data_IF_376473920986
#
_entry.id   IF_376473920986
#
_cell.length_a   1.000
_cell.length_b   1.000
_cell.length_c   1.000
_cell.angle_alpha   90.00
_cell.angle_beta   90.00
_cell.angle_gamma   90.00
#
_symmetry.space_group_name_H-M   'P 1'
#
loop_
_entity.id
_entity.type
_entity.pdbx_description
1 polymer ?
#
# COMPACT_ATOMS: atom_id res chain seq x y z
N UNK A 1 12.95 5.87 23.70
CA UNK A 1 12.46 4.76 22.84
C UNK A 1 11.66 4.15 23.63
N UNK A 2 11.61 3.24 25.06
CA UNK A 2 10.29 3.03 25.52
C UNK A 2 9.41 3.49 25.59
N UNK A 3 9.22 5.01 26.56
CA UNK A 3 8.50 5.83 26.43
C UNK A 3 7.60 6.21 25.23
N UNK A 4 8.23 6.39 24.58
CA UNK A 4 7.53 6.57 23.21
C UNK A 4 6.79 5.24 22.62
N UNK A 5 7.02 4.11 22.64
CA UNK A 5 6.56 2.90 22.30
C UNK A 5 5.21 3.13 23.70
N UNK A 6 5.29 3.31 24.52
CA UNK A 6 3.97 3.04 25.24
C UNK A 6 3.30 4.45 25.64
N UNK A 7 3.21 5.41 24.57
CA UNK A 7 2.86 6.51 24.53
C UNK A 7 2.33 6.09 23.05
N UNK A 8 3.02 5.26 22.39
CA UNK A 8 2.18 4.94 21.16
C UNK A 8 0.87 3.89 21.33
N UNK A 9 1.17 3.11 21.68
CA UNK A 9 0.29 2.25 22.38
C UNK A 9 -0.60 2.70 22.75
N UNK A 10 -0.95 3.53 23.86
CA UNK A 10 -1.85 4.11 24.85
C UNK A 10 -2.50 5.14 23.60
N UNK A 11 -1.93 5.71 22.52
CA UNK A 11 -2.83 6.57 21.83
C UNK A 11 -3.63 5.92 20.39
N UNK A 12 -2.53 4.46 20.05
CA UNK A 12 -3.32 3.90 19.18
C UNK A 12 -4.97 3.25 19.64
N UNK A 13 -4.85 2.85 21.35
CA UNK A 13 -5.89 2.54 21.28
C UNK A 13 -7.15 2.89 21.80
N UNK A 14 -6.91 4.49 22.75
CA UNK A 14 -7.87 5.35 22.43
C UNK A 14 -8.24 5.85 20.81
N UNK A 15 -7.45 5.84 20.26
CA UNK A 15 -7.53 6.49 18.92
C UNK A 15 -9.08 5.70 18.42
N UNK A 16 -8.42 4.53 18.54
CA UNK A 16 -9.36 2.72 17.92
C UNK A 16 -10.71 2.74 18.74
N UNK A 17 -11.11 3.25 20.14
CA UNK A 17 -11.91 3.63 21.25
C UNK A 17 -12.86 4.37 20.81
N UNK A 18 -11.76 5.38 20.82
CA UNK A 18 -13.00 7.00 20.14
C UNK A 18 -13.48 6.58 18.86
N UNK A 19 -12.87 6.11 17.87
CA UNK A 19 -13.75 6.07 16.68
C UNK A 19 -14.08 4.85 16.72
N UNK A 20 -14.55 3.58 17.47
CA UNK A 20 -15.75 2.74 17.79
C UNK A 20 -16.88 3.93 18.64
N UNK A 21 -16.65 4.09 19.50
CA UNK A 21 -17.27 4.84 20.11
C UNK A 21 -18.08 6.16 19.78
N UNK A 22 -17.62 6.71 18.20
CA UNK A 22 -18.10 8.03 17.94
C UNK A 22 -18.32 8.08 16.18
N UNK A 23 -17.62 6.71 15.76
CA UNK A 23 -17.95 6.84 14.15
C UNK A 23 -18.67 5.42 13.77
N UNK A 24 -19.52 5.00 12.86
CA UNK A 24 -19.77 4.18 12.39
C UNK A 24 -18.97 3.46 11.53
N UNK A 25 -17.69 2.97 12.54
CA UNK A 25 -17.06 2.23 11.33
C UNK A 25 -17.37 1.11 10.89
N UNK A 26 -16.83 1.21 9.30
CA UNK A 26 -16.83 -0.27 8.52
C UNK A 26 -15.41 -0.49 7.85
N UNK A 27 -15.31 -1.66 7.22
CA UNK A 27 -13.87 -1.91 6.76
C UNK A 27 -13.78 -1.15 5.39
N UNK A 28 -14.88 -0.62 5.39
CA UNK A 28 -14.51 0.68 4.38
C UNK A 28 -14.55 1.64 4.36
N UNK A 29 -14.55 2.00 6.17
CA UNK A 29 -13.86 3.67 6.72
C UNK A 29 -12.38 3.49 6.25
N UNK A 30 -12.37 5.13 5.63
CA UNK A 30 -11.01 5.32 5.41
C UNK A 30 -9.85 5.43 6.98
N UNK A 31 -10.26 5.20 8.40
CA UNK A 31 -9.97 5.45 9.54
C UNK A 31 -9.65 4.00 10.10
N UNK A 32 -10.31 3.03 8.99
CA UNK A 32 -9.88 1.30 9.70
C UNK A 32 -8.51 0.89 8.83
N UNK A 33 -8.54 1.57 7.76
CA UNK A 33 -7.06 1.90 6.76
C UNK A 33 -5.93 2.85 7.75
N UNK A 34 -6.38 3.27 8.01
CA UNK A 34 -5.29 4.46 8.54
C UNK A 34 -4.91 3.78 9.95
N UNK A 35 -6.00 3.47 10.73
CA UNK A 35 -5.55 2.61 12.36
C UNK A 35 -4.69 1.16 11.89
N UNK A 36 -5.07 0.37 10.65
CA UNK A 36 -4.10 -0.33 10.20
C UNK A 36 -3.01 -0.35 9.94
N UNK A 37 -2.76 0.81 9.41
CA UNK A 37 -1.80 1.09 8.67
C UNK A 37 -0.49 1.53 9.99
N UNK A 38 -1.27 2.42 10.62
CA UNK A 38 -0.18 3.07 12.29
C UNK A 38 -0.01 1.59 12.67
N UNK A 39 -0.94 0.61 12.94
CA UNK A 39 -0.64 -0.51 13.57
C UNK A 39 0.73 -1.11 13.39
N UNK A 40 0.66 -1.42 12.35
CA UNK A 40 1.26 -2.47 10.64
C UNK A 40 2.62 -2.01 10.94
N UNK A 41 3.16 -0.52 10.75
CA UNK A 41 4.07 0.05 9.75
C UNK A 41 4.69 0.98 11.33
N UNK A 42 3.90 1.89 12.00
CA UNK A 42 4.55 2.77 13.27
C UNK A 42 4.43 1.88 14.43
N UNK A 43 3.34 1.16 15.15
CA UNK A 43 3.36 0.29 16.43
C UNK A 43 4.51 -0.90 16.59
N UNK A 44 3.86 -1.87 15.18
CA UNK A 44 4.80 -2.92 15.35
C UNK A 44 6.37 -2.77 14.94
N UNK A 45 6.35 -1.82 14.07
CA UNK A 45 7.61 -1.23 13.84
C UNK A 45 8.43 -0.80 14.94
N UNK A 46 8.03 0.11 16.12
CA UNK A 46 8.62 0.87 16.81
C UNK A 46 8.87 -0.31 18.43
N UNK A 47 8.05 -1.10 18.50
CA UNK A 47 8.01 -2.41 19.37
C UNK A 47 9.21 -3.13 18.76
N UNK A 48 9.28 -3.80 17.56
CA UNK A 48 10.23 -4.54 17.16
C UNK A 48 11.88 -3.84 17.30
N UNK A 49 11.55 -2.68 16.89
CA UNK A 49 13.32 -1.79 17.03
C UNK A 49 13.57 -1.57 18.78
N UNK A 50 12.47 -1.41 19.50
CA UNK A 50 12.50 -1.48 21.16
C UNK A 50 13.18 -3.14 21.54
N UNK A 51 12.79 -4.34 20.98
CA UNK A 51 12.93 -5.27 20.53
C UNK A 51 14.80 -6.06 20.46
N UNK A 52 15.62 -4.86 19.71
CA UNK A 52 16.67 -4.58 19.04
C UNK A 52 16.70 -5.33 17.83
N UNK A 53 15.50 -4.82 17.13
CA UNK A 53 15.17 -5.04 15.45
C UNK A 53 16.51 -4.30 14.69
N UNK A 54 17.25 -4.28 13.84
CA UNK A 54 17.97 -3.83 12.72
C UNK A 54 17.14 -2.14 12.33
N UNK A 55 17.70 -1.14 12.39
CA UNK A 55 17.52 -0.20 11.58
C UNK A 55 17.52 0.16 10.74
N UNK A 56 17.03 0.95 10.08
CA UNK A 56 17.58 1.44 8.48
C UNK A 56 19.06 1.99 8.73
N UNK A 57 19.65 1.76 7.56
CA UNK A 57 21.09 2.25 7.34
C UNK A 57 22.34 1.08 8.16
N UNK A 58 21.90 0.27 8.95
CA UNK A 58 22.99 -0.87 9.44
C UNK A 58 23.69 -1.18 8.77
N UNK A 59 24.23 -0.66 7.84
CA UNK A 59 25.67 -1.70 6.72
C UNK A 59 26.83 -1.11 6.86
N UNK A 60 28.00 -1.69 6.74
CA UNK A 60 29.11 -0.91 6.80
C UNK A 60 29.77 0.44 5.69
N UNK A 61 29.90 1.40 6.69
CA UNK A 61 30.19 3.14 5.86
C UNK A 61 28.53 3.72 5.58
N UNK A 62 27.07 3.52 6.61
CA UNK A 62 26.04 4.06 6.42
C UNK A 62 25.81 4.55 7.39
N UNK A 63 25.29 5.47 7.99
CA UNK A 63 24.95 6.10 9.64
C UNK A 63 23.42 5.20 10.08
N UNK A 64 23.60 4.94 10.11
CA UNK A 64 22.16 3.52 10.81
C UNK A 64 21.09 4.98 11.33
N UNK A 65 19.84 4.88 11.41
CA UNK A 65 18.76 5.20 12.26
C UNK A 65 18.59 5.39 13.61
N UNK A 66 19.07 6.32 14.52
CA UNK A 66 18.59 6.34 16.17
C UNK A 66 17.45 6.04 16.45
N UNK A 67 17.63 5.24 17.50
CA UNK A 67 16.62 5.21 18.61
C UNK A 67 15.65 6.38 18.99
N UNK A 68 16.28 7.86 19.04
CA UNK A 68 15.95 8.71 19.05
C UNK A 68 14.87 9.27 17.90
N UNK A 69 15.88 9.31 16.84
CA UNK A 69 15.03 9.49 15.52
C UNK A 69 13.79 9.10 15.28
N UNK A 70 13.64 7.81 15.99
CA UNK A 70 12.67 6.29 15.63
C UNK A 70 11.73 7.03 16.31
N UNK A 71 12.07 7.10 18.11
CA UNK A 71 10.99 7.95 19.40
C UNK A 71 10.48 9.37 18.88
N UNK A 72 11.24 9.99 17.72
CA UNK A 72 10.45 11.46 17.48
C UNK A 72 9.55 11.44 16.23
N UNK A 73 9.81 10.37 15.29
CA UNK A 73 9.08 9.71 14.24
C UNK A 73 7.74 9.15 14.69
N UNK A 74 8.12 8.57 15.59
CA UNK A 74 6.09 7.32 16.65
C UNK A 74 5.51 9.26 16.87
N UNK A 75 6.57 9.95 17.57
CA UNK A 75 5.70 11.00 18.67
C UNK A 75 4.67 11.93 17.15
N UNK A 76 5.69 12.47 16.20
CA UNK A 76 4.85 12.92 14.98
C UNK A 76 3.90 12.08 14.37
N UNK A 77 4.08 10.66 14.11
CA UNK A 77 2.70 10.05 13.61
C UNK A 77 1.60 9.69 14.51
N UNK A 78 1.86 9.73 15.62
CA UNK A 78 0.53 9.79 16.78
C UNK A 78 0.05 11.03 16.74
N UNK A 79 0.48 12.19 16.89
CA UNK A 79 -0.20 13.93 16.35
C UNK A 79 -0.58 13.48 15.01
N UNK A 80 -0.27 13.23 14.01
CA UNK A 80 -1.04 12.59 12.89
C UNK A 80 -2.65 12.01 13.15
N UNK A 81 -1.99 10.65 13.76
CA UNK A 81 -2.88 9.72 14.38
C UNK A 81 -4.66 10.50 15.04
N UNK A 82 -4.05 11.46 15.74
CA UNK A 82 -4.84 11.97 16.76
C UNK A 82 -5.73 13.16 15.71
N UNK A 83 -4.69 13.70 15.24
CA UNK A 83 -5.44 14.82 14.23
C UNK A 83 -6.21 14.29 13.27
N UNK A 84 -6.02 13.04 12.54
CA UNK A 84 -6.78 12.39 11.86
C UNK A 84 -8.39 11.64 12.57
N UNK A 85 -8.01 10.77 13.76
CA UNK A 85 -9.22 10.74 14.31
C UNK A 85 -9.96 11.10 14.96
N UNK A 86 -9.29 12.86 15.38
CA UNK A 86 -10.14 13.90 15.48
C UNK A 86 -11.03 14.74 14.32
N UNK A 87 -10.05 14.34 13.01
CA UNK A 87 -11.06 14.98 11.66
C UNK A 87 -12.63 13.70 11.56
N UNK A 88 -12.02 12.77 11.70
CA UNK A 88 -13.08 11.73 11.38
C UNK A 88 -14.53 11.69 12.50
N UNK A 89 -14.38 12.15 13.85
CA UNK A 89 -15.41 12.01 14.69
C UNK A 89 -16.17 13.62 14.89
N UNK A 90 -15.07 14.48 14.27
CA UNK A 90 -16.14 15.65 13.68
C UNK A 90 -16.59 15.54 12.64
N UNK A 91 -16.34 14.82 11.60
CA UNK A 91 -17.20 14.84 10.21
C UNK A 91 -18.35 13.66 10.82
N UNK A 92 -18.38 13.01 11.66
CA UNK A 92 -19.24 12.21 11.97
C UNK A 92 -20.95 12.62 12.71
N UNK A 93 -19.90 13.48 12.99
CA UNK A 93 -20.85 14.31 14.49
C UNK A 93 -21.83 15.69 13.57
N UNK A 94 -20.92 16.17 12.61
CA UNK A 94 -21.25 17.27 11.50
C UNK A 94 -22.58 16.50 10.58
N UNK A 95 -22.55 15.23 10.46
CA UNK A 95 -23.18 14.66 9.46
C UNK A 95 -24.39 14.24 10.50
N UNK A 96 -24.27 13.81 11.66
CA UNK A 96 -25.38 13.70 12.07
C UNK A 96 -26.24 14.50 12.59
N UNK A 97 -25.41 15.87 12.95
CA UNK A 97 -26.26 17.02 13.15
C UNK A 97 -26.55 18.14 12.19
N UNK A 98 -25.87 17.82 10.56
CA UNK A 98 -26.47 18.38 9.77
C UNK A 98 -28.20 17.76 9.87
N UNK A 99 -29.01 17.78 10.17
CA UNK A 99 -30.41 17.25 10.08
C UNK A 99 -30.58 17.60 8.84
N UNK A 100 -31.51 16.60 7.72
CA UNK A 100 -31.41 16.59 6.83
C UNK A 100 -31.21 17.60 5.76
N UNK A 101 -30.00 18.21 5.79
CA UNK A 101 -29.62 20.13 5.08
C UNK A 101 -29.50 19.40 4.08
N UNK A 102 -30.64 19.63 2.96
CA UNK A 102 -30.06 19.39 1.41
C UNK A 102 -28.72 19.29 0.93
N UNK A 103 -28.28 18.01 1.29
CA UNK A 103 -27.08 17.69 -0.09
C UNK A 103 -27.73 17.83 -1.65
N UNK A 104 -27.76 18.76 -2.27
CA UNK A 104 -28.12 19.12 -3.24
C UNK A 104 -27.31 17.95 -4.21
N UNK A 105 -26.48 17.72 -4.17
CA UNK A 105 -25.96 16.53 -4.75
C UNK A 105 -26.65 15.32 -5.06
N UNK A 106 -27.48 15.47 -5.57
CA UNK A 106 -28.40 14.33 -5.99
C UNK A 106 -26.89 13.21 -6.53
N UNK A 107 -27.20 12.20 -5.89
CA UNK A 107 -25.98 11.36 -5.91
C UNK A 107 -26.00 10.75 -7.70
N UNK A 108 -25.28 11.27 -8.24
CA UNK A 108 -25.35 10.52 -9.73
C UNK A 108 -24.85 9.23 -9.75
N UNK A 109 -26.36 8.57 -10.49
CA UNK A 109 -26.21 7.17 -10.18
C UNK A 109 -25.28 6.47 -11.17
N UNK A 110 -24.22 5.80 -10.51
CA UNK A 110 -23.53 5.04 -11.74
C UNK A 110 -24.30 4.95 -13.46
N UNK A 111 -23.82 5.09 -14.04
CA UNK A 111 -24.66 4.23 -15.51
C UNK A 111 -23.85 3.24 -16.07
N UNK A 112 -24.72 1.69 -15.67
CA UNK A 112 -24.10 0.84 -15.97
C UNK A 112 -24.21 0.38 -17.14
N UNK A 113 -24.29 1.15 -17.88
CA UNK A 113 -24.50 0.74 -19.71
C UNK A 113 -22.89 1.05 -20.13
N UNK A 114 -22.56 2.30 -19.27
CA UNK A 114 -20.63 2.60 -19.81
C UNK A 114 -19.94 1.92 -19.52
N UNK A 115 -20.15 0.56 -17.78
CA UNK A 115 -19.27 0.14 -17.36
C UNK A 115 -19.10 -0.97 -18.15
N UNK A 116 -19.52 -1.68 -18.82
CA UNK A 116 -19.36 -2.72 -19.51
C UNK A 116 -18.09 -2.76 -20.54
N UNK A 117 -18.38 -1.74 -21.89
CA UNK A 117 -17.50 -1.44 -22.96
C UNK A 117 -16.16 -0.54 -22.23
N UNK A 118 -16.16 -0.28 -21.24
CA UNK A 118 -14.92 0.51 -20.61
C UNK A 118 -14.12 -0.41 -19.94
N UNK A 119 -14.92 -1.48 -19.22
CA UNK A 119 -14.42 -2.56 -18.11
C UNK A 119 -13.64 -3.45 -19.31
N UNK A 120 -14.33 -4.04 -20.47
CA UNK A 120 -14.06 -4.46 -21.78
C UNK A 120 -13.05 -4.23 -22.21
N UNK A 121 -12.60 -2.44 -22.74
CA UNK A 121 -11.51 -1.82 -23.61
C UNK A 121 -10.04 -1.90 -22.36
N UNK A 122 -10.52 -1.49 -21.18
CA UNK A 122 -9.42 -1.90 -20.07
C UNK A 122 -9.13 -3.18 -19.75
N UNK A 123 -9.79 -4.36 -19.78
CA UNK A 123 -9.62 -5.65 -19.92
C UNK A 123 -8.08 -5.91 -20.84
N UNK A 124 -8.56 -5.53 -22.00
CA UNK A 124 -7.86 -5.81 -23.48
C UNK A 124 -6.19 -5.37 -23.39
N UNK A 125 -6.84 -3.76 -22.92
CA UNK A 125 -5.29 -3.18 -22.88
C UNK A 125 -4.72 -3.75 -21.48
N UNK A 126 -5.02 -4.09 -20.34
CA UNK A 126 -4.48 -4.46 -19.54
C UNK A 126 -4.00 -5.92 -19.24
N UNK A 127 -4.75 -6.96 -20.81
CA UNK A 127 -4.01 -8.05 -20.67
C UNK A 127 -2.70 -7.68 -21.60
N UNK A 128 -2.96 -7.24 -22.45
CA UNK A 128 -2.03 -6.80 -23.67
C UNK A 128 -0.87 -6.24 -22.89
N UNK A 129 -1.15 -5.00 -21.96
CA UNK A 129 0.36 -4.74 -20.96
C UNK A 129 0.70 -5.51 -20.17
N UNK A 130 -0.31 -6.66 -19.28
CA UNK A 130 0.52 -7.60 -18.57
C UNK A 130 1.61 -8.74 -19.54
N UNK A 131 1.10 -8.84 -21.09
CA UNK A 131 1.48 -9.57 -22.13
C UNK A 131 3.09 -9.01 -22.27
N UNK A 132 3.01 -7.66 -22.92
CA UNK A 132 4.17 -6.73 -23.52
C UNK A 132 5.30 -5.92 -22.38
N UNK A 133 4.66 -6.25 -21.33
CA UNK A 133 5.36 -4.94 -20.10
C UNK A 133 5.90 -6.17 -18.57
N UNK A 134 5.21 -7.47 -18.73
CA UNK A 134 5.66 -8.41 -17.98
C UNK A 134 6.62 -9.16 -18.06
N UNK A 135 7.67 -9.46 -17.10
CA UNK A 135 8.35 -10.27 -17.01
C UNK A 135 8.08 -12.03 -16.99
N UNK A 136 8.09 -12.58 -18.39
CA UNK A 136 7.69 -13.53 -18.63
C UNK A 136 8.69 -14.62 -18.53
N UNK A 137 8.61 -15.73 -17.78
CA UNK A 137 9.19 -17.02 -17.81
C UNK A 137 9.39 -17.49 -18.86
N UNK A 138 10.76 -17.29 -19.80
CA UNK A 138 10.77 -18.10 -20.99
C UNK A 138 10.80 -17.07 -22.01
N UNK A 139 10.42 -16.17 -21.85
CA UNK A 139 9.63 -15.25 -22.93
C UNK A 139 10.39 -14.41 -22.67
N UNK A 140 11.70 -14.11 -23.43
CA UNK A 140 11.95 -12.82 -24.05
C UNK A 140 11.56 -11.74 -24.85
N UNK A 141 10.37 -11.77 -24.34
CA UNK A 141 9.67 -10.44 -25.35
C UNK A 141 10.57 -9.35 -25.48
N UNK A 142 10.74 -8.90 -26.81
CA UNK A 142 11.31 -7.41 -26.55
C UNK A 142 10.00 -6.03 -26.29
N UNK A 143 10.01 -5.40 -25.14
CA UNK A 143 9.19 -4.22 -25.21
C UNK A 143 8.81 -3.59 -26.51
N UNK A 144 7.77 -3.79 -26.78
CA UNK A 144 7.08 -2.61 -27.87
C UNK A 144 7.12 -1.48 -28.15
N UNK A 145 7.70 -1.17 -26.95
CA UNK A 145 8.50 0.47 -26.53
C UNK A 145 9.64 0.50 -25.51
N UNK A 146 10.68 0.59 -25.56
CA UNK A 146 11.78 0.59 -24.65
C UNK A 146 11.72 1.90 -23.59
N UNK A 147 11.20 3.17 -24.39
CA UNK A 147 11.21 4.12 -23.79
C UNK A 147 10.13 3.97 -22.92
N UNK A 148 8.81 3.20 -22.50
CA UNK A 148 8.14 3.55 -21.78
C UNK A 148 8.17 2.09 -20.87
N UNK A 149 9.45 1.76 -20.61
CA UNK A 149 9.40 0.39 -19.28
C UNK A 149 9.48 0.76 -18.42
N UNK A 150 10.04 2.08 -18.27
CA UNK A 150 10.16 2.62 -16.81
C UNK A 150 8.74 3.36 -16.71
N UNK A 151 7.97 4.00 -17.07
CA UNK A 151 6.80 4.88 -17.09
C UNK A 151 5.88 4.16 -16.34
N UNK A 152 5.89 4.42 -15.04
CA UNK A 152 4.07 4.09 -13.91
C UNK A 152 3.17 4.08 -15.28
N UNK A 153 2.81 4.26 -16.02
CA UNK A 153 1.71 4.42 -17.10
C UNK A 153 2.06 2.39 -17.91
N UNK A 154 2.97 1.78 -18.27
CA UNK A 154 3.18 0.87 -18.64
C UNK A 154 3.00 -0.22 -17.17
N UNK A 155 3.77 0.00 -16.19
CA UNK A 155 3.58 -0.86 -14.78
C UNK A 155 1.65 -0.47 -14.55
N UNK A 156 1.38 0.85 -14.16
CA UNK A 156 -0.24 0.64 -14.11
C UNK A 156 -1.47 -0.02 -15.08
N UNK A 157 -1.00 -0.04 -16.16
CA UNK A 157 -1.71 -0.31 -17.21
C UNK A 157 -1.92 -2.09 -17.24
N UNK A 158 -1.29 -2.68 -16.26
CA UNK A 158 -1.13 -4.40 -16.24
C UNK A 158 -2.19 -4.49 -15.16
N UNK A 159 -2.74 -3.00 -13.82
CA UNK A 159 -4.02 -3.46 -13.07
C UNK A 159 -5.11 -3.79 -13.88
N UNK A 160 -4.86 -3.18 -14.89
CA UNK A 160 -6.33 -2.14 -15.84
C UNK A 160 -7.42 -3.29 -15.36
N UNK A 161 -6.95 -4.68 -15.79
CA UNK A 161 -7.68 -5.96 -16.01
C UNK A 161 -8.44 -6.48 -14.54
N UNK A 162 -7.66 -6.13 -13.50
CA UNK A 162 -8.22 -6.50 -12.15
C UNK A 162 -8.78 -5.66 -11.65
N UNK A 163 -8.88 -4.27 -11.71
CA UNK A 163 -9.67 -3.04 -11.49
C UNK A 163 -10.64 -3.41 -11.94
N UNK A 164 -10.81 -3.33 -13.14
CA UNK A 164 -12.15 -3.55 -14.19
C UNK A 164 -12.76 -4.75 -14.25
N UNK A 165 -11.99 -5.75 -13.30
CA UNK A 165 -13.01 -7.56 -13.18
C UNK A 165 -13.92 -6.98 -11.40
N UNK A 166 -12.70 -5.84 -11.01
CA UNK A 166 -13.39 -6.14 -9.69
C UNK A 166 -14.76 -5.14 -10.28
N UNK A 167 -14.42 -3.73 -10.90
CA UNK A 167 -15.70 -3.02 -10.78
C UNK A 167 -16.93 -3.51 -11.51
N UNK A 168 -17.15 -4.58 -12.38
CA UNK A 168 -17.70 -5.30 -12.74
C UNK A 168 -18.48 -6.55 -11.71
N UNK A 169 -17.94 -6.93 -10.57
CA UNK A 169 -17.80 -7.86 -9.92
C UNK A 169 -19.06 -6.76 -8.83
N UNK A 170 -18.78 -5.53 -8.24
CA UNK A 170 -19.07 -4.62 -7.43
C UNK A 170 -20.62 -4.50 -8.01
N UNK A 171 -20.60 -4.19 -9.58
CA UNK A 171 -21.98 -3.64 -10.24
C UNK A 171 -22.96 -4.95 -10.04
N UNK A 172 -22.13 -6.21 -10.63
CA UNK A 172 -23.17 -7.23 -11.41
C UNK A 172 -23.01 -8.35 -10.22
N UNK A 173 -22.27 -8.52 -9.00
CA UNK A 173 -22.16 -9.04 -8.35
C UNK A 173 -20.85 -10.39 -8.73
N UNK A 174 -20.75 -11.16 -7.71
CA UNK A 174 -20.26 -12.38 -7.44
C UNK A 174 -20.70 -13.59 -8.44
N UNK A 175 -20.51 -13.21 -9.70
CA UNK A 175 -21.40 -14.36 -10.95
C UNK A 175 -20.06 -15.00 -10.91
N UNK A 176 -20.24 -16.97 -11.48
CA UNK A 176 -18.97 -17.81 -11.60
C UNK A 176 -18.28 -17.56 -12.47
N UNK A 177 -18.62 -17.04 -13.30
CA UNK A 177 -17.58 -16.34 -14.81
C UNK A 177 -16.77 -15.23 -14.55
N UNK A 178 -17.00 -14.25 -13.35
CA UNK A 178 -16.64 -13.23 -12.96
C UNK A 178 -15.22 -13.62 -12.19
N UNK A 179 -15.79 -14.34 -10.74
CA UNK A 179 -15.39 -15.18 -10.00
C UNK A 179 -13.96 -15.76 -10.53
N UNK A 180 -14.40 -16.75 -11.78
CA UNK A 180 -13.24 -17.50 -12.66
C UNK A 180 -12.22 -16.55 -13.42
N UNK A 181 -12.83 -15.40 -14.10
CA UNK A 181 -11.82 -14.29 -14.37
C UNK A 181 -11.11 -13.26 -13.58
N UNK A 182 -11.87 -13.60 -12.56
CA UNK A 182 -10.56 -12.84 -11.23
C UNK A 182 -9.76 -13.49 -10.51
N UNK A 183 -9.94 -14.95 -10.50
CA UNK A 183 -9.37 -16.10 -10.55
C UNK A 183 -7.72 -16.54 -11.31
N UNK A 184 -8.14 -16.42 -12.39
CA UNK A 184 -7.10 -16.15 -13.32
C UNK A 184 -6.11 -14.92 -13.30
N UNK A 185 -7.09 -14.06 -13.16
CA UNK A 185 -5.83 -12.77 -13.01
C UNK A 185 -4.95 -13.10 -11.62
N UNK A 186 -5.68 -13.51 -10.68
CA UNK A 186 -4.57 -13.59 -9.44
C UNK A 186 -3.95 -15.01 -9.61
N UNK A 187 -4.12 -15.55 -10.60
CA UNK A 187 -3.01 -16.86 -10.85
C UNK A 187 -1.80 -16.19 -11.75
N UNK A 188 -2.04 -15.54 -12.45
CA UNK A 188 -1.37 -14.41 -13.26
C UNK A 188 -0.32 -13.50 -12.44
N UNK A 189 -1.04 -12.94 -11.83
CA UNK A 189 0.06 -12.18 -11.28
C UNK A 189 0.74 -12.71 -10.29
N UNK A 190 0.00 -14.00 -9.40
CA UNK A 190 1.10 -14.53 -8.96
C UNK A 190 2.43 -15.50 -9.55
N UNK A 191 1.85 -16.16 -10.69
CA UNK A 191 3.19 -16.34 -11.75
C UNK A 191 4.23 -15.66 -12.02
N UNK A 192 3.87 -13.89 -12.28
CA UNK A 192 4.45 -13.06 -12.42
C UNK A 192 5.63 -12.88 -11.45
N UNK A 193 5.19 -12.95 -9.97
CA UNK A 193 6.11 -12.39 -9.28
C UNK A 193 6.94 -11.12 -8.43
N UNK A 194 6.10 -10.19 -9.49
CA UNK A 194 6.03 -8.69 -9.84
C UNK A 194 5.03 -7.82 -8.97
N UNK A 195 5.14 -6.51 -8.67
CA UNK A 195 4.58 -5.94 -8.17
C UNK A 195 3.45 -6.57 -7.64
N UNK A 196 3.93 -6.88 -6.19
CA UNK A 196 2.96 -7.34 -5.35
C UNK A 196 1.12 -7.00 -5.12
N UNK A 197 1.66 -5.39 -4.87
CA UNK A 197 0.28 -4.66 -5.01
C UNK A 197 -1.32 -4.93 -5.74
N UNK A 198 -0.44 -5.64 -6.94
CA UNK A 198 -1.07 -6.19 -8.06
C UNK A 198 -2.43 -7.26 -7.26
N UNK A 199 -1.88 -7.72 -6.52
CA UNK A 199 -2.66 -8.81 -5.90
C UNK A 199 -3.37 -8.71 -5.09
N UNK A 200 -3.04 -7.47 -3.81
CA UNK A 200 -3.42 -7.27 -2.59
C UNK A 200 -4.32 -6.27 -2.34
N UNK A 201 -4.24 -5.21 -3.52
CA UNK A 201 -4.76 -4.15 -3.42
C UNK A 201 -6.27 -4.83 -3.93
N UNK A 202 -6.32 -5.66 -5.00
CA UNK A 202 -7.81 -5.95 -5.61
C UNK A 202 -8.52 -7.23 -4.87
N UNK A 203 -7.41 -7.39 -3.96
CA UNK A 203 -8.21 -9.23 -3.32
C UNK A 203 -8.83 -8.13 -1.98
N UNK A 204 -8.25 -7.36 -1.56
CA UNK A 204 -8.69 -6.42 0.11
C UNK A 204 -10.15 -5.67 -0.79
N UNK A 205 -9.91 -4.86 -1.97
CA UNK A 205 -11.06 -4.20 -2.79
C UNK A 205 -12.21 -5.54 -2.66
N UNK A 206 -12.18 -6.91 -3.16
CA UNK A 206 -12.48 -7.96 -3.32
C UNK A 206 -13.48 -8.63 -2.06
N UNK A 207 -12.85 -8.32 -0.78
CA UNK A 207 -13.32 -8.47 0.40
C UNK A 207 -14.38 -7.89 0.66
N UNK A 208 -13.84 -6.40 0.58
CA UNK A 208 -14.61 -5.07 0.54
C UNK A 208 -15.84 -4.78 0.00
N UNK A 209 -16.06 -5.20 -0.87
CA UNK A 209 -17.21 -5.62 -1.96
C UNK A 209 -18.06 -6.53 -1.49
N UNK A 210 -17.38 -7.92 -1.05
CA UNK A 210 -18.22 -8.99 -0.96
C UNK A 210 -18.52 -8.21 0.37
N UNK A 211 -17.89 -7.79 1.64
CA UNK A 211 -19.15 -7.26 3.00
C UNK A 211 -20.02 -5.92 2.31
N UNK A 212 -19.94 -5.75 2.13
CA UNK A 212 -20.79 -4.01 1.70
C UNK A 212 -22.08 -4.57 0.71
N UNK A 213 -21.92 -5.49 -0.26
CA UNK A 213 -22.71 -6.34 -0.41
C UNK A 213 -23.75 -7.07 0.26
N UNK A 214 -23.47 -7.41 1.44
CA UNK A 214 -24.17 -8.51 2.12
C UNK A 214 -24.37 -7.71 3.52
N UNK A 215 -23.99 -6.20 3.57
CA UNK A 215 -24.49 -5.33 4.41
C UNK A 215 -23.71 -5.49 5.54
N UNK A 216 -22.38 -5.94 6.09
CA UNK A 216 -21.63 -6.38 6.64
C UNK A 216 -20.59 -5.43 7.28
N UNK A 217 -20.42 -4.72 8.21
CA UNK A 217 -19.51 -3.85 8.63
C UNK A 217 -17.92 -4.28 8.58
N UNK A 218 -18.40 -5.53 8.91
CA UNK A 218 -16.59 -6.58 8.88
C UNK A 218 -16.80 -7.31 8.18
N UNK A 219 -15.54 -7.95 7.82
CA UNK A 219 -14.93 -9.31 6.86
C UNK A 219 -15.88 -9.79 7.77
N UNK A 220 -16.06 -11.21 6.84
CA UNK A 220 -16.52 -12.55 7.47
C UNK A 220 -14.89 -13.20 7.97
N UNK A 221 -15.39 -14.07 8.93
CA UNK A 221 -14.38 -14.71 9.66
C UNK A 221 -13.23 -15.46 8.42
N UNK A 222 -13.69 -16.12 7.69
CA UNK A 222 -13.63 -16.47 6.20
C UNK A 222 -12.55 -15.47 5.67
N UNK A 223 -12.96 -14.19 5.45
CA UNK A 223 -12.36 -12.93 4.70
C UNK A 223 -10.94 -12.28 5.44
N UNK A 224 -11.02 -12.23 6.97
CA UNK A 224 -10.58 -12.24 7.84
C UNK A 224 -9.10 -13.41 7.24
N UNK A 225 -9.47 -14.05 7.86
CA UNK A 225 -8.67 -15.40 7.87
C UNK A 225 -8.00 -15.58 5.92
N UNK A 226 -8.33 -15.25 5.21
CA UNK A 226 -7.83 -14.89 3.62
C UNK A 226 -7.12 -13.62 3.54
N UNK A 227 -6.93 -12.47 4.15
CA UNK A 227 -6.51 -11.16 4.31
C UNK A 227 -5.33 -11.72 5.10
N UNK A 228 -5.42 -12.14 6.58
CA UNK A 228 -4.11 -13.02 7.18
C UNK A 228 -3.44 -13.73 6.57
N UNK A 229 -3.89 -14.36 5.67
CA UNK A 229 -3.02 -15.45 4.52
C UNK A 229 -2.59 -15.09 4.09
N UNK A 230 -3.09 -13.92 3.05
CA UNK A 230 -1.99 -12.89 1.89
C UNK A 230 -1.20 -11.90 2.22
N UNK A 231 -1.49 -11.73 3.83
CA UNK A 231 -0.58 -10.49 4.26
C UNK A 231 0.65 -11.14 4.53
N UNK A 232 0.37 -12.42 5.57
CA UNK A 232 1.97 -13.81 5.50
C UNK A 232 2.45 -13.96 3.99
N UNK A 233 1.64 -14.07 3.33
CA UNK A 233 2.34 -14.76 2.14
C UNK A 233 3.17 -13.48 1.06
N UNK A 234 2.26 -12.30 1.39
CA UNK A 234 2.93 -11.43 1.00
C UNK A 234 4.32 -11.08 0.24
N UNK A 235 5.36 -11.19 2.03
CA UNK A 235 6.73 -11.02 2.46
C UNK A 235 7.49 -11.72 1.32
N UNK A 236 6.93 -12.86 0.94
CA UNK A 236 7.77 -14.09 0.42
C UNK A 236 7.37 -14.38 -1.45
N UNK A 237 6.53 -13.40 -1.63
CA UNK A 237 5.57 -13.87 -2.97
C UNK A 237 6.96 -13.06 -4.05
N UNK A 238 7.76 -12.13 -3.52
CA UNK A 238 8.72 -11.82 -4.50
C UNK A 238 9.59 -12.79 -4.91
N UNK A 239 9.97 -13.11 -3.48
CA UNK A 239 11.50 -14.58 -3.73
C UNK A 239 10.53 -15.47 -4.36
N UNK A 240 9.44 -15.96 -4.44
CA UNK A 240 8.62 -17.32 -4.70
C UNK A 240 8.67 -17.27 -5.96
N UNK A 241 7.91 -16.00 -7.02
CA UNK A 241 7.95 -15.88 -8.08
C UNK A 241 9.73 -15.55 -8.55
N UNK A 242 10.63 -15.46 -8.15
CA UNK A 242 12.34 -15.24 -8.51
C UNK A 242 12.58 -16.70 -8.66
N UNK A 243 12.49 -17.20 -7.72
CA UNK A 243 12.81 -18.50 -7.53
C UNK A 243 11.93 -19.53 -8.27
N UNK A 244 10.58 -19.41 -8.70
CA UNK A 244 9.88 -20.42 -9.86
C UNK A 244 10.59 -19.96 -11.44
N UNK A 245 10.98 -18.62 -11.41
CA UNK A 245 11.73 -18.16 -12.73
C UNK A 245 12.60 -18.15 -13.12
N UNK A 246 13.72 -18.94 -11.99
CA UNK A 246 15.22 -19.44 -11.39
C UNK A 246 15.36 -20.96 -11.95
N UNK A 247 13.93 -21.45 -11.82
CA UNK A 247 13.85 -23.19 -11.75
C UNK A 247 14.67 -23.84 -10.41
N UNK A 248 14.26 -23.28 -9.41
CA UNK A 248 15.32 -23.38 -8.61
C UNK A 248 14.21 -24.91 -7.54
N UNK A 249 14.80 -25.67 -6.90
CA UNK A 249 13.90 -27.00 -5.80
C UNK A 249 13.11 -26.64 -5.24
N UNK A 250 11.95 -26.88 -4.98
CA UNK A 250 10.92 -26.74 -3.93
C UNK A 250 11.54 -26.42 -2.45
N UNK A 251 12.50 -27.51 -2.17
CA UNK A 251 12.70 -27.35 -0.86
C UNK A 251 13.85 -25.92 -0.17
N UNK A 252 14.19 -25.34 -1.64
CA UNK A 252 14.98 -23.96 -1.39
C UNK A 252 13.69 -22.65 -1.76
N UNK A 253 12.81 -23.06 -2.32
CA UNK A 253 11.34 -22.25 -1.80
C UNK A 253 10.77 -21.90 -0.55
N UNK A 254 10.77 -23.17 0.37
CA UNK A 254 10.25 -23.38 1.07
C UNK A 254 11.20 -22.64 2.69
N UNK A 255 12.46 -22.90 2.24
CA UNK A 255 13.16 -22.43 3.14
C UNK A 255 13.45 -20.83 3.19
N UNK A 256 13.28 -20.20 1.88
CA UNK A 256 13.51 -18.73 1.62
C UNK A 256 12.08 -18.04 2.34
N UNK A 257 11.04 -19.17 2.06
CA UNK A 257 9.50 -18.40 2.48
C UNK A 257 9.82 -18.37 4.04
N UNK A 258 9.88 -19.17 4.90
CA UNK A 258 10.42 -19.40 5.90
C UNK A 258 11.13 -18.28 6.78
N UNK A 259 12.16 -18.01 6.10
CA UNK A 259 13.46 -16.77 6.46
C UNK A 259 12.67 -15.25 6.28
N UNK A 260 12.15 -15.20 5.01
CA UNK A 260 11.23 -14.15 5.07
C UNK A 260 9.85 -13.73 6.31
N UNK A 261 9.03 -15.10 6.46
CA UNK A 261 8.49 -14.84 7.72
C UNK A 261 8.78 -14.42 8.57
N UNK A 262 9.61 -15.24 9.09
CA UNK A 262 10.96 -14.83 10.30
C UNK A 262 11.31 -13.89 10.27
N UNK A 263 12.10 -13.23 9.78
CA UNK A 263 12.01 -11.52 9.61
C UNK A 263 11.14 -10.69 9.29
N UNK A 264 10.12 -10.57 9.20
CA UNK A 264 8.37 -9.94 9.38
C UNK A 264 8.59 -10.05 10.90
N UNK A 265 8.05 -11.08 11.26
CA UNK A 265 8.18 -11.61 13.14
C UNK A 265 9.28 -10.91 13.89
N UNK A 266 10.57 -11.28 13.54
CA UNK A 266 11.60 -10.06 14.05
C UNK A 266 11.61 -8.30 13.76
N UNK A 267 10.74 -7.89 12.69
CA UNK A 267 10.26 -6.99 12.26
C UNK A 267 11.69 -6.25 11.15
N UNK A 268 12.52 -7.17 11.42
CA UNK A 268 13.96 -6.73 10.26
C UNK A 268 13.96 -7.31 8.41
N UNK A 269 12.55 -7.75 8.17
CA UNK A 269 12.02 -7.35 6.93
C UNK A 269 12.21 -5.86 6.39
N UNK A 270 12.60 -5.69 5.21
CA UNK A 270 12.77 -4.31 4.37
C UNK A 270 11.62 -3.36 4.44
N UNK A 271 10.39 -4.16 3.94
CA UNK A 271 9.03 -3.70 4.08
C UNK A 271 8.55 -3.17 5.17
N UNK A 272 9.03 -3.59 6.50
CA UNK A 272 8.45 -2.94 7.55
C UNK A 272 9.56 -1.48 8.13
N UNK A 273 10.32 -1.23 7.49
CA UNK A 273 10.86 0.40 7.56
C UNK A 273 10.12 1.14 7.32
N UNK A 274 9.20 1.44 7.25
CA UNK A 274 8.56 2.79 6.85
C UNK A 274 8.81 3.81 7.70
N UNK A 275 8.69 3.48 9.14
CA UNK A 275 8.56 4.38 9.93
C UNK A 275 10.20 4.69 10.16
N UNK A 276 11.20 3.76 10.04
CA UNK A 276 12.55 4.17 9.76
C UNK A 276 13.17 5.33 8.63
N UNK A 277 11.99 5.00 7.44
CA UNK A 277 12.53 6.16 6.37
C UNK A 277 11.63 6.62 6.62
N UNK A 278 10.67 7.29 7.56
CA UNK A 278 10.37 8.46 7.95
C UNK A 278 11.13 9.30 9.08
N UNK A 279 11.21 8.68 10.14
CA UNK A 279 12.48 9.05 11.01
C UNK A 279 13.74 9.63 9.72
N UNK A 280 14.35 8.80 9.08
CA UNK A 280 15.38 9.21 7.78
C UNK A 280 15.68 10.80 7.67
N UNK A 281 13.93 11.15 7.16
CA UNK A 281 13.44 12.18 6.04
C UNK A 281 13.07 13.12 6.97
N UNK A 282 12.80 12.59 8.37
CA UNK A 282 12.73 14.06 9.28
C UNK A 282 14.12 14.78 9.58
N UNK A 283 14.97 13.82 9.85
CA UNK A 283 16.55 14.30 10.23
C UNK A 283 17.15 14.60 9.19
N UNK A 284 17.12 14.22 8.21
CA UNK A 284 17.58 14.70 7.18
C UNK A 284 17.23 16.34 6.00
N UNK A 285 15.80 16.37 6.44
CA UNK A 285 14.92 17.44 6.21
C UNK A 285 15.47 18.48 6.88
N UNK A 286 15.65 18.39 8.20
CA UNK A 286 16.03 19.16 9.79
C UNK A 286 17.72 19.49 9.15
N UNK A 287 18.40 18.78 9.06
CA UNK A 287 20.03 18.69 8.86
C UNK A 287 19.77 19.82 7.62
N UNK A 288 19.75 19.48 6.43
CA UNK A 288 19.37 20.61 5.01
C UNK A 288 18.54 21.71 5.73
N UNK A 289 17.85 21.88 6.52
CA UNK A 289 17.24 23.11 6.80
C UNK A 289 16.20 23.13 5.77
N UNK A 290 15.54 22.15 5.58
CA UNK A 290 14.20 22.11 4.04
C UNK A 290 12.91 22.23 5.13
N UNK A 291 11.57 22.84 4.76
CA UNK A 291 10.88 22.62 4.73
C UNK A 291 9.63 22.77 3.72
N UNK A 292 9.28 21.23 3.64
CA UNK A 292 8.34 21.36 2.61
C UNK A 292 6.87 21.97 2.05
N UNK A 293 6.26 22.42 3.17
CA UNK A 293 4.93 23.19 3.21
C UNK A 293 4.03 22.67 2.20
N UNK A 294 4.03 21.22 2.04
CA UNK A 294 2.72 20.14 1.19
C UNK A 294 3.70 20.37 -0.18
N UNK A 295 4.70 20.61 -0.17
CA UNK A 295 5.03 20.83 -1.83
C UNK A 295 5.31 18.89 -2.26
N UNK A 296 5.55 18.10 -1.15
CA UNK A 296 5.32 16.56 -1.05
C UNK A 296 4.26 16.23 -1.97
N UNK A 297 2.86 17.17 -2.30
CA UNK A 297 1.78 16.69 -2.43
C UNK A 297 1.90 17.13 -4.22
N UNK A 298 2.82 18.17 -4.56
CA UNK A 298 2.80 18.09 -5.91
C UNK A 298 2.95 17.32 -7.04
N UNK A 299 3.39 16.16 -6.66
CA UNK A 299 3.75 14.59 -7.12
C UNK A 299 2.37 14.03 -7.59
N UNK A 300 1.58 14.19 -6.45
CA UNK A 300 -0.07 13.66 -7.16
C UNK A 300 -0.71 14.12 -7.80
N UNK A 301 -0.51 15.79 -8.11
CA UNK A 301 -1.16 16.66 -9.20
C UNK A 301 -0.89 15.97 -10.39
N UNK A 302 0.52 15.55 -10.46
CA UNK A 302 1.07 15.57 -12.10
C UNK A 302 1.37 14.11 -12.20
N UNK A 303 0.72 13.46 -11.38
CA UNK A 303 1.21 11.62 -11.66
C UNK A 303 0.43 11.04 -12.85
N UNK A 304 -0.95 11.74 -13.34
CA UNK A 304 -1.77 11.64 -14.59
C UNK A 304 -0.35 11.81 -15.80
N UNK A 305 0.41 12.62 -15.40
CA UNK A 305 1.00 13.03 -16.96
C UNK A 305 2.23 12.38 -17.12
N UNK A 306 2.02 11.61 -18.25
CA UNK A 306 3.54 10.67 -18.59
C UNK A 306 4.64 11.67 -18.59
N UNK A 307 6.44 10.97 -17.80
CA UNK A 307 7.13 11.58 -18.09
C UNK A 307 7.85 12.04 -19.28
N UNK A 308 7.46 11.06 -20.32
CA UNK A 308 7.38 11.29 -22.37
C UNK A 308 7.03 12.46 -22.04
N UNK A 309 5.62 12.91 -22.04
CA UNK A 309 5.60 14.41 -22.05
C UNK A 309 5.81 15.88 -21.54
N UNK A 310 6.16 15.08 -19.94
CA UNK A 310 6.62 16.01 -19.29
C UNK A 310 7.99 15.36 -18.48
N UNK A 311 9.16 15.26 -18.97
CA UNK A 311 10.09 14.85 -18.24
C UNK A 311 10.44 15.43 -16.72
N UNK A 312 10.43 16.84 -17.09
CA UNK A 312 10.90 17.66 -15.36
C UNK A 312 9.64 17.39 -14.41
N UNK A 313 8.58 16.73 -14.60
CA UNK A 313 7.47 17.14 -13.67
C UNK A 313 7.90 16.46 -12.68
N UNK A 314 7.10 17.49 -11.14
CA UNK A 314 7.70 16.73 -10.10
C UNK A 314 7.51 15.26 -9.70
N UNK A 315 8.50 14.88 -9.49
CA UNK A 315 8.03 13.23 -8.56
C UNK A 315 7.63 13.11 -7.22
N UNK A 316 7.12 12.02 -7.16
CA UNK A 316 6.42 11.63 -5.40
C UNK A 316 7.55 11.85 -4.35
N UNK A 317 8.91 10.98 -5.12
CA UNK A 317 10.08 10.88 -3.98
C UNK A 317 11.03 11.87 -4.44
N UNK A 318 10.57 13.41 -4.93
CA UNK A 318 11.70 14.20 -5.26
C UNK A 318 12.72 14.75 -4.26
N UNK A 319 11.22 14.74 -3.02
CA UNK A 319 12.04 15.91 -2.38
C UNK A 319 13.27 14.65 -1.10
N UNK A 320 13.28 13.00 -1.68
CA UNK A 320 14.32 12.28 -1.40
C UNK A 320 15.56 12.74 -1.81
N UNK A 321 15.56 12.91 -2.95
CA UNK A 321 16.66 13.12 -3.85
C UNK A 321 17.93 14.42 -3.01
N UNK A 322 16.35 15.09 -3.05
CA UNK A 322 16.83 16.79 -2.13
C UNK A 322 17.99 16.55 -0.98
N UNK A 323 17.20 15.49 0.34
CA UNK A 323 17.80 15.36 1.45
C UNK A 323 18.96 14.54 1.21
N UNK A 324 18.77 13.30 0.62
CA UNK A 324 19.65 12.00 0.30
C UNK A 324 21.08 12.76 0.44
N UNK A 325 22.16 11.67 1.76
CA UNK A 325 23.48 11.62 1.69
C UNK A 325 24.06 10.17 1.18
N UNK A 326 25.15 10.55 1.11
CA UNK A 326 25.94 9.44 1.16
C UNK A 326 25.85 8.31 1.87
N UNK A 327 25.64 8.85 3.52
CA UNK A 327 25.50 7.65 4.55
C UNK A 327 24.28 7.26 5.26
N UNK A 328 23.29 7.87 4.47
CA UNK A 328 21.51 7.48 4.26
C UNK A 328 21.47 8.13 2.79
N UNK A 329 21.46 6.93 1.87
CA UNK A 329 21.48 7.09 0.56
C UNK A 329 19.58 6.75 0.33
N UNK A 330 18.76 7.14 0.91
CA UNK A 330 17.29 7.30 0.60
C UNK A 330 16.88 6.78 -0.95
N UNK A 331 17.35 8.28 -1.86
CA UNK A 331 16.79 8.21 -3.31
C UNK A 331 17.55 6.66 -3.86
N UNK A 332 18.61 6.44 -3.51
CA UNK A 332 19.29 5.75 -4.58
C UNK A 332 18.47 3.91 -3.75
N UNK A 333 18.30 3.57 -2.20
CA UNK A 333 18.10 2.57 -2.24
C UNK A 333 16.55 2.12 -2.25
N UNK A 334 15.72 3.41 -2.69
CA UNK A 334 14.51 2.81 -3.61
C UNK A 334 13.30 2.83 -2.42
N UNK A 335 13.59 3.85 -1.17
CA UNK A 335 12.88 3.73 -0.43
C UNK A 335 11.73 4.69 -0.41
N UNK A 336 10.40 4.02 -1.47
CA UNK A 336 9.87 4.58 -1.77
C UNK A 336 8.05 3.26 -1.68
#
# INVERSE_FOLDING_TARGET
MFNAVLLDAIVLLCCFVCLLAFTRMSVTHPATIYLLFHAMFISLRAIAVLNGATTLFSWKGANPVSETEISRAVMLADLALIAMTSGWILAAHRAANSGSGKRDARPRMLRPELLKPVATVCIVVGCAAMLLWSKLPGFSAQPLMTDWLDSNWSVIAQTWAGLSLLALIYCYGFRPGLVAAMGGYFYWVIYQGNFRFRLLIPLILLIQVYADRRGRRVPSASGIAALLICGLLFFPLKGIGQQLQAGDPIGELWENTKTEIVNVFRGDHPDLTILDQFASALTLADAHGHFYWGRTYAGLLTVAVPRQWWPEKPGLTSYEQEISTRERPMADTGMV
#
